data_IF_386550902851
#
_entry.id   IF_386550902851
#
_cell.length_a   1.000
_cell.length_b   1.000
_cell.length_c   1.000
_cell.angle_alpha   90.00
_cell.angle_beta   90.00
_cell.angle_gamma   90.00
#
_symmetry.space_group_name_H-M   'P 1'
#
loop_
_entity.id
_entity.type
_entity.pdbx_description
1 polymer ?
#
# COMPACT_ATOMS: atom_id res chain seq x y z
N UNK A 1 -26.20 -62.37 40.14
CA UNK A 1 -24.53 -61.49 39.67
C UNK A 1 -24.98 -61.15 38.47
N UNK A 2 -25.76 -60.18 38.61
CA UNK A 2 -26.11 -58.84 37.51
C UNK A 2 -24.21 -58.19 36.90
N UNK A 3 -23.66 -58.64 35.80
CA UNK A 3 -22.45 -58.11 35.25
C UNK A 3 -23.07 -56.36 35.16
N UNK A 4 -22.13 -55.48 35.56
CA UNK A 4 -22.15 -54.36 35.54
C UNK A 4 -21.36 -53.96 33.93
N UNK A 5 -21.79 -54.01 32.59
CA UNK A 5 -21.18 -53.21 31.14
C UNK A 5 -20.92 -51.79 31.33
N UNK A 6 -19.50 -51.03 31.81
CA UNK A 6 -19.66 -49.87 32.03
C UNK A 6 -19.30 -49.15 30.59
N UNK A 7 -20.02 -48.05 30.39
CA UNK A 7 -20.22 -47.46 28.90
C UNK A 7 -18.88 -46.33 28.67
N UNK A 8 -17.60 -47.17 28.46
CA UNK A 8 -16.59 -46.49 28.11
C UNK A 8 -16.25 -46.25 26.47
N UNK A 9 -17.00 -45.69 26.18
CA UNK A 9 -16.97 -45.39 24.68
C UNK A 9 -18.08 -44.34 24.31
N UNK A 10 -17.74 -42.62 25.52
CA UNK A 10 -18.44 -41.54 24.97
C UNK A 10 -17.01 -40.43 25.11
N UNK A 11 -15.87 -40.76 25.23
CA UNK A 11 -15.10 -39.35 25.94
C UNK A 11 -13.90 -39.04 24.52
N UNK A 12 -14.38 -40.00 23.66
CA UNK A 12 -13.13 -39.48 22.36
C UNK A 12 -13.55 -39.11 21.27
N UNK A 13 -14.98 -37.64 21.05
CA UNK A 13 -15.44 -37.19 19.96
C UNK A 13 -14.98 -35.92 20.17
N UNK A 14 -14.31 -35.14 20.94
CA UNK A 14 -14.61 -33.91 21.37
C UNK A 14 -13.22 -32.93 20.84
N UNK A 15 -11.86 -33.88 20.75
CA UNK A 15 -10.85 -33.03 20.37
C UNK A 15 -10.15 -33.21 18.70
N UNK A 16 -11.02 -32.48 18.24
CA UNK A 16 -11.27 -31.85 16.74
C UNK A 16 -10.10 -30.56 16.95
N UNK A 17 -9.26 -30.95 16.39
CA UNK A 17 -8.24 -30.08 16.87
C UNK A 17 -8.12 -29.06 15.63
N UNK A 18 -9.24 -27.64 16.36
CA UNK A 18 -9.37 -26.55 15.44
C UNK A 18 -8.19 -26.02 14.57
N UNK A 19 -7.71 -26.64 13.41
CA UNK A 19 -6.38 -26.40 12.53
C UNK A 19 -7.29 -24.49 11.99
N UNK A 20 -6.48 -23.73 12.47
CA UNK A 20 -6.90 -22.43 12.23
C UNK A 20 -5.88 -22.36 11.11
N UNK A 21 -6.88 -22.03 10.22
CA UNK A 21 -5.86 -21.88 8.92
C UNK A 21 -5.28 -20.57 8.84
N UNK A 22 -3.89 -21.09 9.14
CA UNK A 22 -2.88 -19.72 9.09
C UNK A 22 -3.68 -18.28 8.11
N UNK A 23 -4.20 -16.99 8.72
CA UNK A 23 -4.58 -16.25 7.58
C UNK A 23 -3.27 -15.91 6.60
N UNK A 24 -3.78 -15.92 5.37
CA UNK A 24 -3.04 -15.94 3.96
C UNK A 24 -2.81 -14.33 4.15
N UNK A 25 -1.84 -13.54 4.70
CA UNK A 25 -1.75 -12.09 4.38
C UNK A 25 -1.78 -11.76 3.55
N UNK A 26 -2.56 -10.59 2.80
CA UNK A 26 -3.05 -10.37 1.42
C UNK A 26 -2.05 -9.66 0.54
N UNK A 27 -1.71 -9.99 -0.86
CA UNK A 27 -0.72 -9.12 -1.40
C UNK A 27 -1.54 -7.32 -1.53
N UNK A 28 -0.89 -6.89 -1.29
CA UNK A 28 -0.68 -5.31 -1.21
C UNK A 28 0.00 -4.69 -2.73
N UNK A 29 -0.92 -4.18 -3.38
CA UNK A 29 -0.18 -3.76 -4.89
C UNK A 29 -0.61 -2.08 -4.80
N UNK A 30 0.15 -1.17 -4.97
CA UNK A 30 0.55 0.32 -5.16
C UNK A 30 0.25 0.76 -6.47
N UNK A 31 -0.76 1.04 -7.17
CA UNK A 31 -0.86 1.31 -8.54
C UNK A 31 -0.42 3.08 -8.56
N UNK A 32 0.48 3.87 -8.28
CA UNK A 32 0.69 5.75 -8.34
C UNK A 32 1.05 6.14 -9.42
N UNK A 33 -0.46 6.52 -10.31
CA UNK A 33 -0.02 7.45 -11.07
C UNK A 33 0.66 8.83 -11.09
N UNK A 34 1.06 9.32 -12.21
CA UNK A 34 1.74 10.38 -12.39
C UNK A 34 0.67 11.24 -13.21
N UNK A 35 0.63 12.85 -13.04
CA UNK A 35 -0.29 13.45 -13.03
C UNK A 35 -1.55 13.08 -13.47
N UNK A 36 -2.21 11.97 -13.40
CA UNK A 36 -3.90 11.00 -13.25
C UNK A 36 -4.55 12.44 -12.56
N UNK A 37 -5.92 13.21 -13.16
CA UNK A 37 -6.74 13.64 -12.24
C UNK A 37 -8.16 12.66 -12.59
N UNK A 38 -8.75 12.83 -11.51
CA UNK A 38 -10.55 12.73 -11.50
C UNK A 38 -10.91 12.56 -13.03
N UNK A 39 -11.32 13.56 -13.74
CA UNK A 39 -11.28 13.89 -14.85
C UNK A 39 -10.76 12.71 -16.16
N UNK A 40 -10.18 12.03 -15.64
CA UNK A 40 -8.93 10.96 -16.59
C UNK A 40 -10.05 10.04 -16.09
N UNK A 41 -10.22 9.29 -16.36
CA UNK A 41 -10.89 7.96 -16.07
C UNK A 41 -12.36 7.71 -15.73
N UNK A 42 -12.75 6.87 -16.31
CA UNK A 42 -14.35 6.28 -16.22
C UNK A 42 -14.79 6.26 -14.94
N UNK A 43 -14.18 6.05 -14.06
CA UNK A 43 -14.90 5.63 -12.29
C UNK A 43 -15.49 7.13 -12.10
N UNK A 44 -14.78 8.21 -12.42
CA UNK A 44 -15.10 9.51 -11.50
C UNK A 44 -15.59 10.34 -12.72
N UNK A 45 -16.58 9.76 -14.10
CA UNK A 45 -16.96 10.24 -14.74
C UNK A 45 -16.47 10.93 -16.44
N UNK A 46 -15.07 10.58 -16.34
CA UNK A 46 -14.55 10.74 -17.84
C UNK A 46 -15.49 9.74 -18.89
N UNK A 47 -15.42 10.62 -20.31
CA UNK A 47 -15.51 9.98 -21.30
C UNK A 47 -14.97 10.27 -22.50
N UNK A 48 -13.89 10.10 -21.86
CA UNK A 48 -12.53 10.76 -23.03
C UNK A 48 -11.82 9.37 -23.51
N UNK A 49 -11.60 8.57 -22.58
CA UNK A 49 -11.19 7.09 -22.16
C UNK A 49 -12.03 6.21 -21.58
N UNK A 50 -12.36 4.97 -22.31
CA UNK A 50 -12.57 4.02 -21.97
C UNK A 50 -11.89 3.42 -20.97
N UNK A 51 -11.92 2.93 -19.56
CA UNK A 51 -11.42 2.67 -18.61
C UNK A 51 -12.17 1.30 -17.98
N UNK A 52 -12.24 0.20 -18.93
CA UNK A 52 -13.38 -0.93 -18.10
C UNK A 52 -12.86 -1.16 -17.09
N UNK A 53 -11.36 -1.64 -16.66
CA UNK A 53 -11.13 -2.54 -16.30
C UNK A 53 -11.45 -1.51 -14.62
N UNK A 54 -10.64 -0.55 -14.83
CA UNK A 54 -10.64 0.62 -13.52
C UNK A 54 -12.57 0.78 -12.97
N UNK A 55 -12.73 1.01 -14.05
CA UNK A 55 -14.38 0.64 -13.57
C UNK A 55 -14.96 -0.10 -13.07
N UNK A 56 -14.67 -1.29 -13.05
CA UNK A 56 -14.97 -2.99 -12.61
C UNK A 56 -14.28 -2.42 -11.11
N UNK A 57 -13.49 -2.20 -11.35
CA UNK A 57 -12.59 -1.83 -9.54
C UNK A 57 -13.15 -1.17 -9.18
N UNK A 58 -14.12 -0.07 -9.52
CA UNK A 58 -14.72 0.88 -9.09
C UNK A 58 -15.72 0.44 -8.20
N UNK A 59 -16.69 -0.54 -8.95
CA UNK A 59 -17.87 -1.29 -8.42
C UNK A 59 -17.88 -2.31 -7.26
N UNK A 60 -16.35 -3.20 -7.75
CA UNK A 60 -16.24 -4.27 -6.64
C UNK A 60 -15.44 -3.48 -5.32
N UNK A 61 -14.60 -2.77 -5.67
CA UNK A 61 -13.66 -2.16 -4.19
C UNK A 61 -14.63 -0.75 -3.47
N UNK A 62 -13.90 -0.07 -3.58
CA UNK A 62 -14.30 1.30 -2.53
C UNK A 62 -13.39 2.07 -3.55
N UNK A 63 -14.37 3.50 -3.99
CA UNK A 63 -14.01 4.78 -4.21
C UNK A 63 -14.04 5.61 -3.37
N UNK A 64 -13.20 6.56 -3.16
CA UNK A 64 -12.49 7.69 -2.76
C UNK A 64 -13.22 8.70 -3.15
N UNK A 65 -13.87 9.41 -2.87
CA UNK A 65 -14.49 10.77 -3.86
C UNK A 65 -13.98 11.91 -3.27
N UNK A 66 -12.87 11.99 -2.22
CA UNK A 66 -12.73 13.41 -1.46
C UNK A 66 -11.10 12.69 -0.63
N UNK A 67 -10.35 11.94 -1.80
CA UNK A 67 -9.42 11.66 -1.54
C UNK A 67 -8.10 12.79 -2.29
N UNK A 68 -7.47 13.27 -1.41
CA UNK A 68 -6.48 14.10 -1.88
C UNK A 68 -4.75 13.67 -1.69
N UNK A 69 -3.92 14.04 -2.63
CA UNK A 69 -2.56 13.36 -1.93
C UNK A 69 -2.16 14.97 -1.52
N UNK A 70 -1.07 14.91 -0.50
CA UNK A 70 -0.37 15.66 0.28
C UNK A 70 0.52 16.94 -0.52
N UNK A 71 0.52 16.27 -1.63
CA UNK A 71 1.10 17.85 -2.59
C UNK A 71 0.65 17.43 -4.42
N UNK A 72 0.77 18.45 -4.96
CA UNK A 72 0.22 18.71 -6.31
C UNK A 72 1.40 17.99 -7.08
N UNK A 73 2.66 17.95 -7.02
CA UNK A 73 3.58 17.62 -7.59
C UNK A 73 4.40 15.94 -7.39
N UNK A 74 5.51 15.75 -8.00
CA UNK A 74 5.77 14.39 -8.09
C UNK A 74 6.46 14.05 -6.24
N UNK A 75 7.51 14.78 -6.74
CA UNK A 75 8.64 13.85 -5.17
C UNK A 75 8.21 14.43 -3.83
N UNK A 76 7.14 15.55 -3.71
CA UNK A 76 6.64 15.45 -2.43
C UNK A 76 5.65 14.30 -2.00
N UNK A 77 4.65 14.53 -2.79
CA UNK A 77 3.71 13.33 -3.17
C UNK A 77 3.84 11.97 -2.85
N UNK A 78 4.99 11.57 -3.47
CA UNK A 78 5.78 10.30 -3.72
C UNK A 78 6.40 10.27 -2.31
N UNK A 79 7.05 10.68 -1.69
CA UNK A 79 7.60 11.36 0.14
C UNK A 79 6.92 10.59 0.49
N UNK A 80 5.65 11.56 0.71
CA UNK A 80 4.74 11.11 1.53
C UNK A 80 3.90 10.10 1.73
N UNK A 81 3.62 9.55 0.72
CA UNK A 81 3.11 8.00 0.03
C UNK A 81 4.22 6.83 0.82
N UNK A 82 5.06 6.98 0.21
CA UNK A 82 6.50 6.25 1.03
C UNK A 82 6.90 6.01 2.61
N UNK A 83 6.44 7.57 3.47
CA UNK A 83 6.72 7.54 4.60
C UNK A 83 5.69 7.87 5.50
N UNK A 84 4.39 7.59 4.95
CA UNK A 84 3.38 7.97 5.79
C UNK A 84 3.00 9.72 6.03
N UNK A 85 4.51 10.62 5.58
CA UNK A 85 4.38 11.56 6.54
C UNK A 85 4.61 12.97 5.77
N UNK A 86 3.53 14.31 5.88
CA UNK A 86 4.03 15.16 4.77
C UNK A 86 5.82 15.78 4.82
N UNK A 87 5.88 15.96 3.32
CA UNK A 87 6.81 16.08 2.63
C UNK A 87 7.60 17.22 3.42
N UNK A 88 7.07 18.28 4.34
CA UNK A 88 8.01 19.31 5.11
C UNK A 88 8.68 18.23 6.00
N UNK A 89 7.92 18.04 6.70
CA UNK A 89 8.40 16.41 7.74
C UNK A 89 9.68 16.17 7.58
N UNK A 90 9.70 15.29 6.21
CA UNK A 90 11.03 14.69 6.03
C UNK A 90 11.63 15.10 4.65
N UNK A 91 11.83 16.63 4.67
CA UNK A 91 12.59 17.29 3.99
C UNK A 91 12.57 17.29 2.54
N UNK A 92 11.24 16.65 2.05
CA UNK A 92 11.06 16.43 0.54
C UNK A 92 10.09 17.06 -0.05
N UNK A 93 10.12 18.61 0.33
CA UNK A 93 9.02 19.76 -0.20
C UNK A 93 9.62 20.25 -1.82
N UNK A 94 11.00 20.66 -1.18
CA UNK A 94 11.54 21.25 -2.49
C UNK A 94 12.96 21.21 -2.47
N UNK A 95 13.71 21.03 -3.36
CA UNK A 95 15.18 20.65 -3.72
C UNK A 95 16.01 21.43 -2.85
N UNK A 96 17.63 21.33 -2.89
CA UNK A 96 18.47 22.38 -2.34
C UNK A 96 18.61 23.72 -3.21
N UNK A 97 17.82 24.04 -4.60
CA UNK A 97 17.63 25.28 -5.37
C UNK A 97 16.16 25.96 -5.15
N UNK A 98 15.64 25.15 -3.84
CA UNK A 98 14.11 25.73 -3.91
C UNK A 98 13.03 25.35 -4.84
N UNK A 99 13.25 24.38 -5.95
CA UNK A 99 12.45 23.45 -6.83
C UNK A 99 11.90 22.69 -6.40
N UNK A 100 10.19 22.69 -6.86
CA UNK A 100 9.35 22.10 -6.09
C UNK A 100 9.30 20.52 -6.03
N UNK A 101 10.18 19.89 -6.88
CA UNK A 101 10.82 18.51 -7.57
C UNK A 101 12.37 18.16 -7.33
N UNK A 102 12.64 17.01 -7.37
CA UNK A 102 13.60 16.48 -7.74
C UNK A 102 14.40 16.71 -9.03
N UNK A 103 15.18 17.40 -9.24
CA UNK A 103 15.96 17.45 -10.86
C UNK A 103 17.02 16.15 -10.93
N UNK A 104 17.59 16.09 -12.37
CA UNK A 104 18.44 14.94 -12.49
C UNK A 104 19.54 15.19 -11.79
N UNK A 105 19.58 16.55 -11.81
CA UNK A 105 21.08 17.05 -11.11
C UNK A 105 21.34 17.31 -9.68
N UNK A 106 19.85 16.89 -8.57
CA UNK A 106 19.79 17.48 -7.24
C UNK A 106 20.33 16.37 -6.67
N UNK A 107 21.47 16.58 -5.78
CA UNK A 107 21.99 16.00 -4.46
C UNK A 107 21.13 15.29 -3.21
N UNK A 108 20.09 16.11 -3.44
CA UNK A 108 19.17 15.39 -2.13
C UNK A 108 18.37 14.19 -2.75
N UNK A 109 17.91 13.86 -1.85
CA UNK A 109 17.03 12.73 -1.54
C UNK A 109 16.70 12.06 -0.59
N UNK A 110 15.42 11.98 -0.33
CA UNK A 110 15.14 10.57 0.70
C UNK A 110 16.04 10.12 1.88
N UNK A 111 15.64 10.62 3.33
CA UNK A 111 16.61 10.69 4.32
C UNK A 111 17.15 8.83 4.15
N UNK A 112 18.04 8.49 4.40
CA UNK A 112 18.10 6.91 4.46
C UNK A 112 17.24 6.62 6.10
N UNK A 113 17.17 7.40 7.07
CA UNK A 113 16.76 7.26 8.43
C UNK A 113 15.03 7.26 8.58
N UNK A 114 14.81 8.09 7.62
CA UNK A 114 13.27 7.66 7.29
C UNK A 114 12.80 6.43 7.00
N UNK A 115 12.13 5.75 8.14
CA UNK A 115 11.17 4.12 7.97
C UNK A 115 9.83 4.22 6.35
N UNK A 116 10.34 3.35 5.50
CA UNK A 116 9.42 3.51 4.26
C UNK A 116 7.84 2.14 4.59
N UNK A 117 6.94 2.18 4.03
CA UNK A 117 5.99 1.60 4.14
C UNK A 117 6.52 0.40 3.66
N UNK A 118 7.63 0.01 2.65
CA UNK A 118 8.44 -1.37 2.42
C UNK A 118 9.43 -2.14 3.72
N UNK A 119 9.55 -1.21 4.09
CA UNK A 119 10.68 -1.42 5.20
C UNK A 119 9.46 -2.12 6.17
N UNK A 120 8.64 -1.15 6.61
CA UNK A 120 7.30 -1.49 7.84
C UNK A 120 6.63 -3.06 7.26
N UNK A 121 6.34 -3.44 5.81
CA UNK A 121 5.89 -4.69 5.48
C UNK A 121 7.06 -5.62 5.22
N UNK A 122 8.34 -4.91 5.13
CA UNK A 122 9.32 -6.29 4.86
C UNK A 122 9.59 -7.08 6.52
N UNK A 123 9.37 -6.38 7.31
CA UNK A 123 9.62 -6.68 8.77
C UNK A 123 7.76 -7.35 9.52
N UNK A 124 7.46 -7.53 8.67
CA UNK A 124 5.68 -7.74 8.43
C UNK A 124 6.06 -9.67 7.70
N UNK A 125 7.69 -9.74 6.95
CA UNK A 125 7.64 -11.18 6.10
C UNK A 125 7.13 -10.91 4.66
N UNK A 126 6.99 -9.20 4.18
CA UNK A 126 6.50 -9.29 2.76
C UNK A 126 7.79 -9.40 2.05
N UNK A 127 7.77 -9.98 0.78
CA UNK A 127 8.65 -9.29 -0.63
C UNK A 127 8.26 -8.11 -1.19
N UNK A 128 9.25 -7.06 -1.08
CA UNK A 128 8.93 -5.74 -1.50
C UNK A 128 9.45 -5.50 -2.64
N UNK A 129 8.84 -4.79 -3.64
CA UNK A 129 9.33 -3.97 -4.76
C UNK A 129 8.77 -2.26 -5.17
N UNK A 130 9.65 -1.97 -5.85
CA UNK A 130 9.05 -1.05 -6.60
C UNK A 130 9.80 -0.66 -8.10
N UNK A 131 8.85 -0.34 -8.49
CA UNK A 131 8.90 -0.54 -10.47
C UNK A 131 8.38 0.66 -11.10
N UNK A 132 9.39 1.55 -11.60
CA UNK A 132 8.94 2.88 -12.08
C UNK A 132 9.84 3.64 -11.71
N UNK A 133 8.61 5.02 -11.48
CA UNK A 133 9.32 6.03 -11.33
C UNK A 133 9.75 6.65 -9.56
N UNK A 134 10.68 6.27 -8.98
CA UNK A 134 11.19 6.32 -7.58
C UNK A 134 11.10 7.89 -7.36
N UNK A 135 11.58 8.65 -7.86
CA UNK A 135 11.83 10.40 -8.04
C UNK A 135 11.86 11.18 -6.60
N UNK A 136 12.48 10.32 -5.84
CA UNK A 136 13.11 10.61 -4.27
C UNK A 136 14.79 11.02 -4.11
N UNK A 137 15.05 10.94 -5.09
CA UNK A 137 16.75 10.87 -5.40
C UNK A 137 17.81 9.43 -4.95
N UNK A 138 18.54 9.43 -6.22
CA UNK A 138 19.00 8.45 -6.01
C UNK A 138 20.44 8.21 -5.01
N UNK A 139 20.83 9.73 -3.91
CA UNK A 139 22.07 9.72 -3.42
C UNK A 139 21.42 9.38 -1.98
N UNK A 140 22.28 9.24 -1.25
CA UNK A 140 22.27 8.58 0.08
C UNK A 140 22.15 9.77 0.92
#
# INVERSE_FOLDING_TARGET
MRKQILPCLLTCLLTSPFVQAAERKPNIIVVFCDDLGYGDIGPFGSTKHATPVLDRMAKEGMKLTDFYSTCSVCTPSRSSLMTGCYPRRVNMHVDEKNLCVLFPAARKGLNPSEITVAEVLKEQGYATMCIGKWHMGDHP
#
